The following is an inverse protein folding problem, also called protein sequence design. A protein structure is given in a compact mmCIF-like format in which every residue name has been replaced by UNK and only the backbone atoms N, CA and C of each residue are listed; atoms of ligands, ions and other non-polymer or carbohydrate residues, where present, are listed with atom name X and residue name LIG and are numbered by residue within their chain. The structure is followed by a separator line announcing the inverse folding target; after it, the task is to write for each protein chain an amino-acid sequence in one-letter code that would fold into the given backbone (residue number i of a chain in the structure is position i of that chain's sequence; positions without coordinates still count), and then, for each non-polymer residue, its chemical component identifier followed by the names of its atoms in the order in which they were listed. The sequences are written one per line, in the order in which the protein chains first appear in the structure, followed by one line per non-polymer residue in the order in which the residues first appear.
data_IF_413750245079
#
_entry.id   IF_413750245079
#
_cell.length_a   1.000
_cell.length_b   1.000
_cell.length_c   1.000
_cell.angle_alpha   90.00
_cell.angle_beta   90.00
_cell.angle_gamma   90.00
#
_symmetry.space_group_name_H-M   'P 1'
#
loop_
_entity.id
_entity.type
_entity.pdbx_description
1 polymer ?
#
# COMPACT_ATOMS: atom_id res chain seq x y z
N UNK A 1 5.03 44.81 16.69
CA UNK A 1 6.27 43.98 15.88
C UNK A 1 6.33 42.17 16.51
N UNK A 2 5.89 41.82 15.41
CA UNK A 2 5.30 40.43 15.39
C UNK A 2 6.09 39.32 16.20
N UNK A 3 5.72 38.31 16.71
CA UNK A 3 6.08 37.36 17.08
C UNK A 3 4.89 36.34 16.68
N UNK A 4 5.74 36.01 15.11
CA UNK A 4 5.11 34.59 14.24
C UNK A 4 5.91 33.68 16.04
N UNK A 5 5.24 33.20 16.14
CA UNK A 5 6.07 31.58 17.08
C UNK A 5 5.05 30.40 16.08
N UNK A 6 5.72 30.39 14.83
CA UNK A 6 5.46 28.95 14.17
C UNK A 6 6.16 28.01 15.39
N UNK A 7 5.00 27.45 15.81
CA UNK A 7 5.20 26.18 16.81
C UNK A 7 5.57 25.09 15.65
N UNK A 8 7.13 24.25 16.18
CA UNK A 8 7.58 23.30 15.41
C UNK A 8 6.67 22.35 14.87
N UNK A 9 6.13 22.10 13.79
CA UNK A 9 5.25 20.43 13.76
C UNK A 9 5.56 19.72 14.57
N UNK A 10 5.19 19.76 15.60
CA UNK A 10 5.00 18.20 16.61
C UNK A 10 4.28 17.19 15.99
N UNK A 11 5.32 15.83 15.74
CA UNK A 11 4.48 14.74 15.51
C UNK A 11 3.15 14.37 15.64
N UNK A 12 2.20 14.51 14.84
CA UNK A 12 0.29 14.22 15.01
C UNK A 12 0.64 12.83 15.76
N UNK A 13 0.03 12.57 16.72
CA UNK A 13 -0.43 10.96 17.11
C UNK A 13 -0.83 9.80 16.38
N UNK A 14 -0.50 8.75 16.21
CA UNK A 14 -0.21 7.53 15.37
C UNK A 14 -1.89 7.74 14.82
N UNK A 15 -2.80 7.76 15.67
CA UNK A 15 -4.30 7.49 15.61
C UNK A 15 -4.65 8.52 14.91
N UNK A 16 -4.39 9.72 15.45
CA UNK A 16 -4.79 11.07 13.74
C UNK A 16 -4.50 10.61 12.50
N UNK A 17 -3.63 10.06 12.71
CA UNK A 17 -2.86 9.34 11.04
C UNK A 17 -4.19 8.95 10.48
N UNK A 18 -4.27 7.79 11.42
CA UNK A 18 -4.96 6.27 10.99
C UNK A 18 -6.58 6.69 10.61
N UNK A 19 -6.64 7.66 11.36
CA UNK A 19 -7.97 8.26 11.15
C UNK A 19 -8.17 9.01 10.04
N UNK A 20 -7.20 9.59 9.53
CA UNK A 20 -7.37 10.56 8.29
C UNK A 20 -7.29 9.35 7.04
N UNK A 21 -5.86 8.44 7.27
CA UNK A 21 -5.82 7.61 6.18
C UNK A 21 -7.53 6.67 5.92
N UNK A 22 -8.23 6.27 7.14
CA UNK A 22 -9.59 5.37 7.05
C UNK A 22 -10.80 6.35 6.61
N UNK A 23 -10.66 7.59 6.37
CA UNK A 23 -10.97 9.01 6.12
C UNK A 23 -11.15 9.02 4.61
N UNK A 24 -9.83 8.85 4.17
CA UNK A 24 -9.42 8.97 2.60
C UNK A 24 -10.25 7.67 2.16
N UNK A 25 -10.07 6.37 2.19
CA UNK A 25 -10.76 5.27 1.84
C UNK A 25 -12.38 5.53 1.92
N UNK A 26 -13.19 6.04 3.26
CA UNK A 26 -14.39 6.50 3.03
C UNK A 26 -14.80 7.47 2.34
N UNK A 27 -14.10 8.24 1.78
CA UNK A 27 -14.30 9.31 0.75
C UNK A 27 -14.03 8.25 -0.57
N UNK A 28 -13.51 7.81 -0.87
CA UNK A 28 -12.99 6.66 -2.21
C UNK A 28 -14.57 5.58 -2.16
N UNK A 29 -14.63 5.11 -1.40
CA UNK A 29 -15.49 4.47 -1.81
C UNK A 29 -17.08 4.55 -1.46
N UNK A 30 -16.79 6.14 -0.74
CA UNK A 30 -18.62 6.60 -1.55
C UNK A 30 -18.42 7.80 -2.86
N UNK A 31 -17.37 7.54 -3.83
CA UNK A 31 -17.26 8.17 -5.27
C UNK A 31 -16.32 9.78 -5.10
N UNK A 32 -16.33 9.96 -3.93
CA UNK A 32 -15.56 11.19 -4.02
C UNK A 32 -13.76 10.82 -3.96
N UNK A 33 -13.40 10.34 -4.97
CA UNK A 33 -12.51 10.16 -5.42
C UNK A 33 -11.46 11.44 -5.95
N UNK A 34 -12.10 12.36 -5.62
CA UNK A 34 -10.88 13.68 -5.15
C UNK A 34 -10.41 13.90 -4.01
N UNK A 35 -11.66 13.84 -3.10
CA UNK A 35 -11.14 13.97 -1.62
C UNK A 35 -10.89 13.08 -0.99
N UNK A 36 -10.43 12.04 -1.83
CA UNK A 36 -9.87 10.91 -1.20
C UNK A 36 -8.14 11.29 -1.49
N UNK A 37 -7.87 11.51 -2.96
CA UNK A 37 -7.06 11.76 -3.42
C UNK A 37 -6.09 12.87 -2.57
N UNK A 38 -7.05 14.25 -2.55
CA UNK A 38 -6.15 14.83 -1.65
C UNK A 38 -5.61 14.79 -0.09
N UNK A 39 -6.73 13.86 -0.12
CA UNK A 39 -6.46 13.53 1.77
C UNK A 39 -5.17 12.22 2.08
N UNK A 40 -5.33 11.70 1.16
CA UNK A 40 -4.16 10.86 0.91
C UNK A 40 -2.78 11.82 0.86
N UNK A 41 -2.63 12.70 -0.21
CA UNK A 41 -1.69 13.25 -0.19
C UNK A 41 -0.93 14.20 1.38
N UNK A 42 -2.51 14.94 1.90
CA UNK A 42 -2.22 15.49 2.86
C UNK A 42 -1.71 14.36 3.86
N UNK A 43 -1.71 13.60 4.27
CA UNK A 43 -1.48 12.54 5.39
C UNK A 43 -0.09 12.09 4.83
N UNK A 44 0.46 11.50 4.00
CA UNK A 44 1.80 11.78 3.49
C UNK A 44 2.82 12.84 3.44
N UNK A 45 2.05 13.96 3.55
CA UNK A 45 2.73 15.32 3.99
C UNK A 45 3.12 15.20 5.30
N UNK A 46 2.11 14.81 6.35
CA UNK A 46 2.18 14.59 7.49
C UNK A 46 3.23 13.14 8.08
N UNK A 47 4.18 12.75 7.40
CA UNK A 47 4.28 11.39 7.79
C UNK A 47 6.02 12.11 6.91
N UNK A 48 5.68 12.68 6.05
CA UNK A 48 7.83 13.07 5.49
C UNK A 48 8.34 13.45 6.47
N UNK A 49 9.40 12.96 6.32
CA UNK A 49 11.05 13.04 7.34
C UNK A 49 10.44 12.21 8.55
N UNK A 50 9.64 11.53 8.59
CA UNK A 50 9.16 10.32 9.48
C UNK A 50 9.52 8.59 9.38
N UNK A 51 10.52 8.02 10.04
CA UNK A 51 10.13 6.50 9.14
C UNK A 51 9.50 5.26 9.98
N UNK A 52 8.32 5.91 9.95
CA UNK A 52 6.70 5.20 9.60
C UNK A 52 6.30 4.37 8.95
N UNK A 53 6.98 2.90 8.66
CA UNK A 53 6.55 2.02 7.84
C UNK A 53 5.08 1.81 7.68
N UNK A 54 4.77 1.15 9.01
CA UNK A 54 3.51 1.17 8.95
C UNK A 54 2.72 1.86 8.50
N UNK A 55 2.46 2.85 8.80
CA UNK A 55 1.90 4.16 8.14
C UNK A 55 1.97 4.57 6.96
N UNK A 56 2.53 4.50 6.45
CA UNK A 56 3.34 4.48 4.50
C UNK A 56 2.75 3.32 4.18
N UNK A 57 3.06 1.77 5.01
CA UNK A 57 2.31 1.05 4.08
C UNK A 57 1.19 0.83 4.34
N UNK A 58 0.20 1.35 5.17
CA UNK A 58 -1.71 1.60 5.48
C UNK A 58 -2.35 2.45 4.26
N UNK A 59 -1.43 3.89 4.14
CA UNK A 59 -1.35 4.02 2.79
C UNK A 59 -1.98 3.23 1.23
N UNK A 60 -0.02 2.65 1.34
CA UNK A 60 -0.13 1.87 0.09
C UNK A 60 -1.12 1.14 0.50
N UNK A 61 -1.73 0.20 1.22
CA UNK A 61 -2.65 -1.06 1.01
C UNK A 61 -3.88 -0.26 0.62
N UNK A 62 -4.32 1.04 1.16
CA UNK A 62 -5.81 1.64 1.27
C UNK A 62 -6.00 2.09 -0.70
N UNK A 63 -4.99 2.76 -0.55
CA UNK A 63 -4.77 3.36 -2.04
C UNK A 63 -5.26 2.86 -2.92
N UNK A 64 -4.05 1.99 -2.73
CA UNK A 64 -4.18 0.97 -4.04
C UNK A 64 -5.85 -0.07 -4.46
N UNK A 65 -6.44 -0.47 -2.89
CA UNK A 65 -7.74 -1.08 -3.20
C UNK A 65 -8.41 -0.32 -3.50
N UNK A 66 -8.42 1.63 -3.05
CA UNK A 66 -9.24 2.40 -3.48
C UNK A 66 -9.37 3.09 -4.89
N UNK A 67 -8.45 2.38 -5.69
CA UNK A 67 -8.03 2.77 -7.43
C UNK A 67 -7.40 4.07 -7.41
N UNK A 68 -6.60 4.45 -5.92
CA UNK A 68 -6.06 5.30 -5.97
C UNK A 68 -4.41 5.51 -6.24
N UNK A 69 -3.50 4.46 -7.08
CA UNK A 69 -2.65 4.09 -6.72
C UNK A 69 -1.32 4.88 -7.68
N UNK A 70 -1.87 5.24 -8.47
CA UNK A 70 -1.15 6.95 -8.94
C UNK A 70 -0.73 7.68 -7.84
N UNK A 71 -1.67 7.41 -6.76
CA UNK A 71 -1.34 8.69 -5.89
C UNK A 71 -0.75 8.34 -4.33
N UNK A 72 -0.79 7.01 -4.28
CA UNK A 72 -0.41 6.46 -3.26
C UNK A 72 1.31 5.67 -3.56
N UNK A 73 1.36 5.30 -4.98
CA UNK A 73 2.78 4.37 -5.00
C UNK A 73 4.05 5.12 -4.38
N UNK A 74 3.96 6.18 -4.23
CA UNK A 74 5.18 7.10 -3.42
C UNK A 74 5.11 6.45 -1.98
N UNK A 75 4.10 5.83 -0.83
CA UNK A 75 3.98 5.74 -0.04
C UNK A 75 4.28 4.05 0.47
N UNK A 76 3.77 3.44 -0.88
CA UNK A 76 4.06 1.51 -1.23
C UNK A 76 5.76 2.01 -1.28
N UNK A 77 6.48 2.53 -1.96
CA UNK A 77 7.95 2.52 -1.87
C UNK A 77 8.78 3.26 -0.80
N UNK A 78 8.08 3.98 0.36
CA UNK A 78 8.53 4.13 1.14
C UNK A 78 8.75 3.52 2.57
N UNK A 79 7.75 2.36 2.45
CA UNK A 79 7.34 1.58 3.12
C UNK A 79 8.18 0.42 3.26
N UNK A 80 8.63 -0.36 1.80
CA UNK A 80 9.70 -1.10 2.15
C UNK A 80 11.44 -0.59 1.73
N UNK A 81 11.55 0.75 1.61
CA UNK A 81 12.78 1.32 2.16
C UNK A 81 13.23 1.59 3.08
N UNK A 82 11.82 1.27 4.14
CA UNK A 82 12.37 1.82 5.67
C UNK A 82 12.41 0.24 5.80
N UNK A 83 11.58 -0.57 5.66
CA UNK A 83 11.49 -2.06 5.93
C UNK A 83 11.66 -3.03 5.12
N UNK A 84 12.59 -3.07 4.24
CA UNK A 84 12.70 -3.90 2.96
C UNK A 84 12.92 -5.14 2.71
N UNK A 85 12.89 -5.91 4.10
CA UNK A 85 12.95 -7.38 4.76
C UNK A 85 11.10 -7.63 4.85
N UNK A 86 10.11 -6.42 5.03
CA UNK A 86 9.18 -6.68 5.57
C UNK A 86 8.05 -7.47 4.26
N UNK A 87 7.45 -8.46 4.85
CA UNK A 87 6.66 -9.52 3.55
C UNK A 87 5.91 -8.81 2.97
N UNK A 88 4.72 -7.92 3.90
CA UNK A 88 3.45 -7.41 3.70
C UNK A 88 3.84 -6.57 2.92
N UNK A 89 5.06 -5.36 3.05
CA UNK A 89 5.16 -4.41 2.65
C UNK A 89 5.58 -4.25 0.97
N UNK A 90 6.42 -5.69 0.73
CA UNK A 90 6.53 -6.07 -0.72
C UNK A 90 5.48 -6.60 -0.90
N UNK A 91 4.54 -6.67 -0.56
CA UNK A 91 3.00 -7.54 -1.27
C UNK A 91 2.39 -6.61 -1.48
N UNK A 92 2.02 -5.89 -0.77
CA UNK A 92 1.17 -4.60 -0.96
C UNK A 92 2.20 -3.77 -2.02
N UNK A 93 3.67 -3.14 -2.31
CA UNK A 93 4.08 -2.54 -3.15
C UNK A 93 3.85 -3.42 -4.67
N UNK A 94 3.88 -4.94 -4.81
CA UNK A 94 3.67 -5.59 -5.66
C UNK A 94 2.48 -5.55 -6.33
N UNK A 95 1.43 -5.45 -5.63
CA UNK A 95 -0.30 -5.05 -5.99
C UNK A 95 0.03 -3.69 -6.49
N UNK A 96 0.51 -2.93 -5.76
CA UNK A 96 0.52 -0.89 -6.20
C UNK A 96 1.41 -1.18 -7.80
N UNK A 97 2.55 -1.72 -7.70
CA UNK A 97 3.23 -1.52 -9.23
C UNK A 97 2.70 -2.59 -10.01
N UNK A 98 1.79 -3.93 -9.95
CA UNK A 98 0.83 -4.42 -10.97
C UNK A 98 -0.26 -3.13 -11.61
N UNK A 99 -0.70 -2.71 -10.66
CA UNK A 99 -1.78 -1.60 -11.02
C UNK A 99 -1.61 -0.68 -11.70
N UNK A 100 0.04 -0.03 -11.65
CA UNK A 100 0.62 1.03 -12.65
C UNK A 100 1.72 0.13 -13.63
N UNK A 101 1.32 -0.96 -13.85
CA UNK A 101 1.92 -1.59 -15.15
C UNK A 101 3.17 -1.73 -14.88
N UNK A 102 3.96 -1.45 -13.97
CA UNK A 102 5.30 -2.11 -13.55
C UNK A 102 5.21 -3.33 -13.00
N UNK A 103 4.62 -4.17 -14.19
CA UNK A 103 5.26 -5.95 -13.92
C UNK A 103 6.16 -6.67 -13.72
N UNK A 104 7.14 -6.29 -13.79
CA UNK A 104 8.23 -7.11 -13.89
C UNK A 104 8.92 -6.70 -12.33
N UNK A 105 8.82 -5.38 -11.74
CA UNK A 105 8.57 -5.49 -10.06
C UNK A 105 7.57 -5.89 -9.37
N UNK A 106 6.43 -5.96 -9.67
CA UNK A 106 5.43 -6.67 -9.20
C UNK A 106 5.98 -7.70 -9.08
N UNK A 107 6.50 -8.73 -10.06
CA UNK A 107 7.03 -10.00 -10.03
C UNK A 107 8.21 -10.29 -8.93
N UNK A 108 9.05 -9.55 -8.61
CA UNK A 108 10.05 -9.31 -8.01
C UNK A 108 9.82 -9.18 -6.42
N UNK A 109 8.74 -8.34 -6.27
CA UNK A 109 7.81 -8.26 -4.95
C UNK A 109 7.56 -9.40 -4.48
N UNK A 110 6.20 -9.89 -5.52
CA UNK A 110 6.12 -11.38 -5.18
C UNK A 110 6.27 -12.38 -5.10
N UNK A 111 7.82 -12.71 -5.63
CA UNK A 111 8.30 -13.82 -5.91
C UNK A 111 9.11 -13.91 -4.29
N UNK A 112 10.13 -12.54 -3.88
CA UNK A 112 10.32 -12.92 -2.45
C UNK A 112 9.39 -12.96 -1.40
N UNK A 113 7.76 -12.79 -1.63
CA UNK A 113 6.92 -13.14 -0.38
C UNK A 113 6.44 -14.40 -0.55
N UNK A 114 6.58 -15.33 -2.13
CA UNK A 114 5.90 -16.08 -1.84
C UNK A 114 7.67 -16.89 -1.72
N UNK A 115 8.57 -17.10 -1.15
CA UNK A 115 9.48 -17.66 -1.08
C UNK A 115 9.43 -17.33 0.55
N UNK A 116 9.26 -15.97 1.05
CA UNK A 116 9.89 -16.11 2.36
C UNK A 116 8.39 -17.24 3.15
N UNK A 117 7.32 -16.87 2.59
CA UNK A 117 5.83 -17.77 3.04
C UNK A 117 6.54 -19.01 3.04
N UNK A 118 7.17 -19.56 2.14
CA UNK A 118 7.65 -21.00 1.84
C UNK A 118 8.63 -21.29 2.64
N UNK A 119 9.32 -20.87 3.13
CA UNK A 119 10.56 -20.97 4.20
C UNK A 119 9.47 -20.84 5.67
N UNK A 120 8.74 -20.02 5.81
CA UNK A 120 7.68 -20.45 7.00
C UNK A 120 7.50 -21.66 7.28
N UNK A 121 6.88 -22.63 5.94
CA UNK A 121 6.32 -23.90 6.17
C UNK A 121 5.16 -23.51 7.38
N UNK A 122 4.20 -22.74 7.23
CA UNK A 122 3.20 -22.90 7.83
C UNK A 122 1.89 -22.83 7.10
N UNK A 123 0.97 -23.82 7.82
CA UNK A 123 -0.15 -24.01 6.54
C UNK A 123 -1.41 -22.84 6.22
N UNK A 124 -1.44 -21.84 7.07
CA UNK A 124 -1.92 -20.52 6.80
C UNK A 124 -1.17 -19.61 5.67
N UNK A 125 -0.04 -19.98 4.89
CA UNK A 125 -0.01 -19.51 4.05
C UNK A 125 -0.10 -19.89 2.21
N UNK A 126 -0.56 -20.93 2.48
CA UNK A 126 -0.77 -22.15 1.57
C UNK A 126 -1.68 -21.41 0.00
N UNK A 127 -2.82 -20.58 0.89
CA UNK A 127 -3.28 -20.24 0.17
C UNK A 127 -3.01 -19.01 -1.01
N UNK A 128 -2.18 -17.76 0.30
CA UNK A 128 -2.19 -16.95 -0.14
C UNK A 128 -0.51 -17.29 -1.28
N UNK A 129 0.48 -18.21 -1.03
CA UNK A 129 1.44 -18.75 -2.18
C UNK A 129 0.34 -18.74 -2.99
N UNK A 130 -0.32 -19.68 -3.50
CA UNK A 130 -1.23 -20.13 -4.57
C UNK A 130 -1.66 -18.77 -5.76
N UNK A 131 -2.16 -18.16 -4.95
CA UNK A 131 -2.50 -16.43 -4.90
C UNK A 131 -1.63 -15.95 -5.76
N UNK A 132 0.05 -15.61 -5.28
CA UNK A 132 0.92 -15.06 -5.64
C UNK A 132 1.45 -15.50 -6.53
N UNK A 133 1.56 -16.58 -6.88
CA UNK A 133 1.90 -17.91 -7.93
C UNK A 133 1.30 -17.47 -9.05
N UNK A 134 -0.09 -17.53 -9.03
CA UNK A 134 -0.67 -17.41 -10.35
C UNK A 134 -1.16 -15.54 -10.74
N UNK A 135 -0.96 -14.69 -9.58
CA UNK A 135 -0.44 -13.15 -9.88
C UNK A 135 1.15 -13.18 -11.15
N UNK A 136 1.77 -14.03 -10.19
CA UNK A 136 3.23 -13.83 -11.08
C UNK A 136 2.89 -14.43 -12.77
N UNK A 137 2.73 -15.97 -12.57
CA UNK A 137 2.21 -16.04 -14.17
C UNK A 137 1.49 -15.26 -15.38
N UNK A 138 0.47 -14.37 -14.30
CA UNK A 138 -0.34 -13.51 -15.54
C UNK A 138 0.35 -12.68 -15.69
N UNK A 139 1.30 -12.26 -15.03
CA UNK A 139 2.25 -10.60 -14.50
C UNK A 139 3.13 -10.72 -15.80
N UNK A 140 3.87 -12.03 -15.67
CA UNK A 140 5.26 -12.53 -16.65
C UNK A 140 4.72 -12.81 -18.00
N UNK A 141 2.84 -13.03 -18.40
CA UNK A 141 2.95 -13.53 -19.60
C UNK A 141 1.96 -11.69 -20.07
N UNK A 142 2.44 -10.46 -19.16
CA UNK A 142 2.09 -9.45 -19.54
C UNK A 142 0.58 -9.14 -19.47
N UNK A 143 -0.37 -10.00 -18.29
CA UNK A 143 -1.87 -9.86 -17.98
C UNK A 143 -1.67 -8.63 -16.66
N UNK A 144 -2.15 -8.50 -16.46
CA UNK A 144 -3.03 -8.03 -15.36
C UNK A 144 -4.18 -8.80 -14.75
N UNK A 145 -3.52 -9.48 -13.60
CA UNK A 145 -4.65 -10.43 -12.70
C UNK A 145 -5.77 -9.19 -11.69
N UNK A 146 -5.61 -8.36 -11.71
CA UNK A 146 -6.38 -7.21 -10.80
C UNK A 146 -7.30 -6.79 -11.28
N UNK A 147 -8.53 -7.27 -11.32
CA UNK A 147 -9.99 -6.53 -11.73
C UNK A 147 -10.50 -5.93 -10.05
N UNK A 148 -11.74 -5.53 -10.55
CA UNK A 148 -12.95 -4.85 -9.14
C UNK A 148 -12.79 -5.90 -8.52
N UNK A 149 -13.07 -7.73 -9.03
CA UNK A 149 -13.55 -8.73 -8.47
C UNK A 149 -12.35 -9.11 -7.31
N UNK A 150 -11.03 -9.18 -8.51
CA UNK A 150 -9.90 -9.59 -7.57
C UNK A 150 -9.42 -8.49 -6.31
N UNK A 151 -9.64 -7.35 -6.52
CA UNK A 151 -9.08 -6.48 -5.95
C UNK A 151 -10.41 -6.02 -4.07
N UNK A 152 -11.36 -6.66 -4.69
CA UNK A 152 -12.45 -6.81 -3.69
C UNK A 152 -11.97 -8.17 -2.48
N UNK A 153 -11.64 -8.74 -3.15
CA UNK A 153 -11.62 -10.48 -2.90
C UNK A 153 -10.07 -10.60 -1.59
N UNK A 154 -9.28 -9.00 -2.34
CA UNK A 154 -7.94 -8.37 -1.65
C UNK A 154 -8.53 -7.54 -0.27
N UNK A 155 -9.65 -7.04 -0.50
CA UNK A 155 -9.68 -6.21 0.60
C UNK A 155 -10.82 -6.81 1.80
N UNK A 156 -11.46 -7.41 1.45
CA UNK A 156 -11.58 -9.12 2.35
C UNK A 156 -11.11 -9.93 3.04
N UNK A 157 -9.75 -10.36 2.61
CA UNK A 157 -8.98 -10.97 2.40
C UNK A 157 -8.09 -11.34 3.61
N UNK A 158 -8.16 -9.63 4.33
CA UNK A 158 -6.86 -9.91 5.24
C UNK A 158 -7.37 -9.61 6.78
#
# INVERSE_FOLDING_TARGET
MDASSTSPNLPHHTSYVEERISQAGFLARSGDTRGASDLYEDVMRLLDGTDNGYLYDLICRMGSVDGLTDVVLPACERAVELEHDNELYRDNRGLARALTGNYAGAVEDFTFVVEFWREKDLPQYRSFILDRETWIAELEAGRNPFDEETLNGIELGY
#
